data_IF_457944708902
#
_entry.id   IF_457944708902
#
_cell.length_a   1.000
_cell.length_b   1.000
_cell.length_c   1.000
_cell.angle_alpha   90.00
_cell.angle_beta   90.00
_cell.angle_gamma   90.00
#
_symmetry.space_group_name_H-M   'P 1'
#
loop_
_entity.id
_entity.type
_entity.pdbx_description
1 polymer ?
#
# COMPACT_ATOMS: atom_id res chain seq x y z
N UNK A 1 12.76 3.20 22.32
CA UNK A 1 12.48 4.23 21.12
C UNK A 1 13.18 2.86 20.25
N UNK A 2 12.56 2.67 19.43
CA UNK A 2 13.41 2.06 18.44
C UNK A 2 13.92 2.89 17.27
N UNK A 3 15.15 3.53 16.95
CA UNK A 3 15.59 4.44 16.06
C UNK A 3 15.12 3.82 14.70
N UNK A 4 14.89 3.99 13.58
CA UNK A 4 14.78 4.00 12.22
C UNK A 4 15.93 3.46 11.57
N UNK A 5 16.53 2.67 11.07
CA UNK A 5 17.79 2.42 10.26
C UNK A 5 17.80 3.63 9.69
N UNK A 6 19.15 4.69 9.48
CA UNK A 6 19.38 5.43 8.23
C UNK A 6 19.24 4.61 6.70
N UNK A 7 19.56 3.47 6.85
CA UNK A 7 19.44 2.77 5.36
C UNK A 7 17.97 2.61 5.14
N UNK A 8 17.04 2.49 5.87
CA UNK A 8 15.35 1.94 5.94
C UNK A 8 15.74 3.10 5.36
N UNK A 9 15.50 4.45 5.64
CA UNK A 9 14.80 6.39 5.59
C UNK A 9 15.63 6.36 4.23
N UNK A 10 16.88 6.21 3.93
CA UNK A 10 17.61 6.31 2.33
C UNK A 10 16.97 5.89 1.44
N UNK A 11 16.68 4.19 1.96
CA UNK A 11 16.01 3.67 0.61
C UNK A 11 14.99 4.19 0.30
N UNK A 12 13.86 4.19 1.22
CA UNK A 12 12.48 4.82 1.29
C UNK A 12 12.47 5.81 0.22
N UNK A 13 13.72 7.10 0.58
CA UNK A 13 13.73 8.40 0.16
C UNK A 13 14.33 8.36 -1.32
N UNK A 14 15.12 7.66 -1.53
CA UNK A 14 16.34 8.03 -2.66
C UNK A 14 16.11 6.80 -3.75
N UNK A 15 15.71 5.59 -3.54
CA UNK A 15 15.53 4.49 -4.53
C UNK A 15 13.94 4.05 -4.93
N UNK A 16 13.01 5.09 -5.16
CA UNK A 16 11.64 4.95 -6.05
C UNK A 16 12.08 3.66 -6.72
N UNK A 17 12.82 3.43 -7.97
CA UNK A 17 12.62 2.29 -8.42
C UNK A 17 12.81 1.11 -8.17
N UNK A 18 13.11 0.69 -6.88
CA UNK A 18 13.05 -0.52 -6.21
C UNK A 18 11.83 -0.57 -5.39
N UNK A 19 11.22 0.01 -5.05
CA UNK A 19 9.42 -0.11 -4.43
C UNK A 19 8.44 0.29 -5.45
N UNK A 20 8.40 1.09 -6.42
CA UNK A 20 7.80 1.77 -7.01
C UNK A 20 6.69 0.60 -7.55
N UNK A 21 5.54 0.77 -8.22
CA UNK A 21 4.46 -0.27 -8.86
C UNK A 21 4.93 0.11 -10.50
N UNK A 22 5.39 -1.18 -11.09
CA UNK A 22 5.78 -0.79 -12.47
C UNK A 22 4.63 -0.72 -13.50
N UNK A 23 3.97 -0.41 -13.32
CA UNK A 23 2.82 0.55 -14.00
C UNK A 23 3.02 1.81 -14.13
N UNK A 24 4.07 2.66 -13.07
CA UNK A 24 4.45 3.86 -13.44
C UNK A 24 5.58 3.52 -14.22
N UNK A 25 6.31 3.10 -14.05
CA UNK A 25 7.20 3.26 -14.95
C UNK A 25 8.16 1.82 -14.17
N UNK A 26 8.96 1.18 -15.95
CA UNK A 26 9.72 -0.14 -16.01
C UNK A 26 10.91 0.60 -16.64
N UNK A 27 12.12 -0.19 -15.53
CA UNK A 27 13.61 0.08 -16.23
C UNK A 27 14.11 -0.97 -17.16
N UNK A 28 14.57 -0.70 -18.51
CA UNK A 28 14.52 -1.51 -19.16
C UNK A 28 15.87 -2.16 -18.21
N UNK A 29 16.27 -3.26 -19.02
CA UNK A 29 17.61 -4.37 -18.64
C UNK A 29 18.42 -4.03 -18.67
N UNK A 30 18.77 -3.34 -19.57
CA UNK A 30 19.71 -2.34 -20.84
C UNK A 30 20.54 -1.40 -19.52
N UNK A 31 19.73 -0.84 -19.08
CA UNK A 31 19.95 0.94 -18.06
C UNK A 31 19.33 -0.23 -16.52
N UNK A 32 19.36 -1.09 -16.63
CA UNK A 32 19.86 -1.48 -14.75
C UNK A 32 21.16 -1.94 -13.95
N UNK A 33 21.86 -0.45 -14.16
CA UNK A 33 23.37 -0.33 -13.59
C UNK A 33 23.16 0.22 -12.26
N UNK A 34 24.04 0.57 -11.71
CA UNK A 34 23.94 1.03 -10.59
C UNK A 34 23.66 3.04 -11.00
N UNK A 35 24.79 3.17 -12.54
CA UNK A 35 24.93 4.38 -12.42
C UNK A 35 23.44 4.91 -13.05
N UNK A 36 23.02 4.32 -14.18
CA UNK A 36 21.33 4.72 -14.75
C UNK A 36 20.27 4.39 -13.67
N UNK A 37 20.39 3.31 -12.94
CA UNK A 37 19.44 3.68 -11.69
C UNK A 37 19.71 4.75 -10.72
N UNK A 38 20.82 5.39 -10.94
CA UNK A 38 20.73 6.44 -9.90
C UNK A 38 20.04 7.41 -10.15
N UNK A 39 20.66 7.81 -11.56
CA UNK A 39 19.92 8.93 -12.66
C UNK A 39 18.74 8.90 -13.02
N UNK A 40 18.24 7.79 -12.82
CA UNK A 40 16.56 8.06 -13.33
C UNK A 40 16.12 7.46 -12.16
N UNK A 41 16.33 7.02 -10.78
CA UNK A 41 15.38 7.50 -9.17
C UNK A 41 15.50 9.20 -9.39
N UNK A 42 16.28 9.95 -9.63
CA UNK A 42 16.69 11.07 -9.51
C UNK A 42 15.17 11.31 -10.66
N UNK A 43 15.43 11.40 -11.87
CA UNK A 43 14.24 11.50 -12.64
C UNK A 43 12.61 11.59 -12.12
N UNK A 44 12.78 10.29 -12.05
CA UNK A 44 11.50 9.63 -10.97
C UNK A 44 10.76 10.57 -9.75
N UNK A 45 11.70 10.94 -9.34
CA UNK A 45 11.61 12.16 -7.79
C UNK A 45 11.45 13.42 -8.02
N UNK A 46 12.09 14.07 -9.28
CA UNK A 46 11.57 15.03 -10.03
C UNK A 46 10.28 15.10 -10.62
N UNK A 47 10.40 13.96 -11.26
CA UNK A 47 8.94 13.96 -12.03
C UNK A 47 7.63 13.75 -11.20
N UNK A 48 7.58 12.95 -10.11
CA UNK A 48 6.09 12.72 -9.01
C UNK A 48 6.48 13.87 -8.10
N UNK A 49 7.37 14.85 -8.14
CA UNK A 49 7.56 16.07 -7.23
C UNK A 49 7.60 15.68 -5.76
N UNK A 50 8.27 14.28 -5.40
CA UNK A 50 8.38 13.21 -4.47
C UNK A 50 9.35 14.35 -3.17
N UNK A 51 9.23 15.00 -2.19
CA UNK A 51 9.66 15.49 -1.45
C UNK A 51 11.12 15.05 -0.81
N UNK A 52 11.78 15.41 -1.07
CA UNK A 52 13.03 14.47 -0.60
C UNK A 52 13.58 15.12 1.04
N UNK A 53 12.74 15.90 1.91
CA UNK A 53 13.29 16.62 3.62
C UNK A 53 12.46 15.31 4.14
N UNK A 54 12.98 14.97 4.95
CA UNK A 54 13.17 14.56 6.30
C UNK A 54 11.84 14.81 7.31
N UNK A 55 10.90 15.57 6.81
CA UNK A 55 10.14 16.45 7.45
C UNK A 55 8.71 15.36 7.42
N UNK A 56 8.81 14.34 8.58
CA UNK A 56 8.08 13.03 9.43
C UNK A 56 7.18 13.90 9.79
N UNK A 57 6.05 13.29 10.07
CA UNK A 57 5.12 13.79 11.09
C UNK A 57 5.43 12.99 12.86
N UNK A 58 6.36 12.39 12.48
CA UNK A 58 7.66 11.40 13.73
C UNK A 58 6.39 10.44 14.73
N UNK A 59 5.08 10.55 14.39
CA UNK A 59 4.32 9.42 14.90
C UNK A 59 4.66 8.26 14.92
N UNK A 60 3.98 7.39 15.46
CA UNK A 60 4.32 6.48 15.60
C UNK A 60 3.95 5.45 14.30
N UNK A 61 2.67 5.75 13.70
CA UNK A 61 2.05 4.84 12.62
C UNK A 61 2.71 5.04 12.07
N UNK A 62 3.41 6.14 11.25
CA UNK A 62 4.35 6.50 10.08
C UNK A 62 4.91 6.12 10.00
N UNK A 63 6.17 6.03 10.78
CA UNK A 63 7.15 5.18 11.36
C UNK A 63 7.02 3.80 11.60
N UNK A 64 6.28 2.91 11.58
CA UNK A 64 5.10 1.79 11.86
C UNK A 64 5.30 1.34 10.31
N UNK A 65 5.03 2.35 9.23
CA UNK A 65 4.50 2.57 7.76
C UNK A 65 5.91 2.17 6.86
N UNK A 66 6.84 3.35 7.11
CA UNK A 66 7.93 3.19 6.87
C UNK A 66 8.65 2.22 7.08
N UNK A 67 8.86 1.75 8.33
CA UNK A 67 9.48 0.32 8.83
C UNK A 67 9.26 -0.83 8.32
N UNK A 68 7.89 -1.11 7.73
CA UNK A 68 7.10 -2.17 6.97
C UNK A 68 6.94 -1.90 5.83
N UNK A 69 7.59 -0.70 4.28
CA UNK A 69 7.51 -0.30 3.54
C UNK A 69 7.41 -1.53 2.10
N UNK A 70 8.25 -2.17 2.21
CA UNK A 70 8.60 -2.92 1.35
C UNK A 70 7.17 -4.36 1.04
N UNK A 71 6.48 -4.52 2.47
CA UNK A 71 5.12 -5.04 2.51
C UNK A 71 3.97 -4.93 2.82
N UNK A 72 4.06 -3.14 2.65
CA UNK A 72 2.41 -2.41 2.67
C UNK A 72 1.95 -2.51 1.44
N UNK A 73 2.08 -2.82 0.16
CA UNK A 73 1.65 -3.31 -0.99
C UNK A 73 0.48 -4.11 -0.30
N UNK A 74 1.32 -5.62 0.33
CA UNK A 74 0.38 -6.81 0.42
C UNK A 74 -0.27 -6.74 1.31
N UNK A 75 0.15 -6.00 2.60
CA UNK A 75 -0.56 -5.87 3.86
C UNK A 75 -1.88 -4.95 3.16
N UNK A 76 -1.94 -3.88 2.76
CA UNK A 76 -3.18 -3.42 2.09
C UNK A 76 -3.96 -4.37 1.25
N UNK A 77 -3.83 -4.98 0.41
CA UNK A 77 -4.38 -5.85 0.23
C UNK A 77 -5.14 -7.07 0.08
N UNK A 78 -4.36 -7.55 1.75
CA UNK A 78 -4.51 -8.40 2.44
C UNK A 78 -5.98 -7.63 3.35
N UNK A 79 -5.88 -6.47 3.80
CA UNK A 79 -6.69 -5.69 4.61
C UNK A 79 -8.06 -5.22 3.52
N UNK A 80 -7.51 -5.02 2.93
CA UNK A 80 -8.99 -5.25 1.62
C UNK A 80 -9.71 -6.23 1.79
N UNK A 81 -8.68 -7.52 1.50
CA UNK A 81 -9.53 -8.48 1.01
C UNK A 81 -10.55 -9.20 2.57
N UNK A 82 -9.25 -8.63 3.61
CA UNK A 82 -10.27 -8.89 4.72
C UNK A 82 -11.78 -8.59 5.20
N UNK A 83 -11.44 -7.04 4.70
CA UNK A 83 -12.68 -6.01 4.63
C UNK A 83 -14.06 -6.15 3.73
N UNK A 84 -13.34 -6.94 2.23
CA UNK A 84 -14.90 -6.54 1.71
C UNK A 84 -14.52 -8.31 1.18
N UNK A 85 -14.60 -9.37 2.17
CA UNK A 85 -14.72 -10.62 2.53
C UNK A 85 -15.73 -11.32 1.65
N UNK A 86 -17.06 -10.28 2.37
CA UNK A 86 -18.65 -10.82 1.71
C UNK A 86 -18.41 -10.53 0.29
N UNK A 87 -18.31 -9.71 -0.36
CA UNK A 87 -18.10 -9.41 -1.75
C UNK A 87 -17.74 -10.27 -2.99
N UNK A 88 -16.06 -10.71 -1.99
CA UNK A 88 -15.32 -11.66 -2.85
C UNK A 88 -16.07 -13.08 -2.98
N UNK A 89 -16.12 -13.62 -1.81
CA UNK A 89 -17.56 -14.49 -1.68
C UNK A 89 -18.87 -14.61 -2.44
N UNK A 90 -19.55 -13.65 -2.83
CA UNK A 90 -20.78 -13.79 -3.40
C UNK A 90 -20.28 -13.35 -5.39
N UNK A 91 -18.79 -12.82 -5.29
CA UNK A 91 -18.25 -12.90 -7.06
C UNK A 91 -17.24 -13.76 -7.14
N UNK A 92 -17.45 -14.96 -6.53
CA UNK A 92 -16.44 -15.98 -6.24
C UNK A 92 -14.58 -15.61 -6.61
N UNK A 93 -14.50 -14.51 -6.69
CA UNK A 93 -13.09 -13.82 -6.98
C UNK A 93 -12.22 -14.44 -5.31
N UNK A 94 -12.76 -15.06 -4.57
CA UNK A 94 -12.04 -15.49 -3.15
C UNK A 94 -11.63 -16.95 -3.68
N UNK A 95 -11.52 -17.45 -4.74
CA UNK A 95 -10.83 -18.73 -5.15
C UNK A 95 -9.51 -18.48 -6.15
N UNK A 96 -9.25 -17.45 -6.83
CA UNK A 96 -8.37 -17.21 -7.27
C UNK A 96 -7.41 -16.65 -6.45
N UNK A 97 -7.85 -16.25 -5.01
CA UNK A 97 -6.49 -15.41 -4.31
C UNK A 97 -5.79 -16.60 -3.56
N UNK A 98 -4.35 -15.95 -3.53
CA UNK A 98 -3.16 -16.69 -2.64
C UNK A 98 -3.60 -17.62 -1.28
N UNK A 99 -3.55 -18.30 -1.02
CA UNK A 99 -4.03 -19.61 -0.06
C UNK A 99 -3.75 -18.68 1.43
N UNK A 100 -2.52 -18.12 1.23
CA UNK A 100 -2.27 -17.24 2.75
C UNK A 100 -3.03 -16.20 2.73
N UNK A 101 -3.73 -15.64 1.92
CA UNK A 101 -4.86 -14.32 1.42
C UNK A 101 -5.95 -14.97 2.19
N UNK A 102 -6.44 -16.02 1.38
CA UNK A 102 -7.38 -16.42 1.76
C UNK A 102 -7.89 -16.82 3.38
N UNK A 103 -6.53 -17.59 3.90
CA UNK A 103 -5.95 -18.05 4.91
C UNK A 103 -6.28 -16.32 6.12
N UNK A 104 -5.98 -15.28 5.94
CA UNK A 104 -6.06 -14.23 6.51
C UNK A 104 -8.12 -13.39 6.42
N UNK A 105 -8.14 -14.01 5.28
CA UNK A 105 -9.84 -13.41 5.22
C UNK A 105 -10.48 -14.78 6.23
N UNK A 106 -9.93 -15.42 6.51
CA UNK A 106 -10.92 -16.37 7.60
C UNK A 106 -11.20 -15.85 9.08
N UNK A 107 -10.20 -14.93 8.94
CA UNK A 107 -10.03 -14.83 10.68
C UNK A 107 -11.49 -13.98 11.02
N UNK A 108 -11.82 -13.66 11.76
CA UNK A 108 -12.90 -13.26 12.00
C UNK A 108 -13.05 -11.96 13.07
N UNK A 109 -11.92 -10.86 12.58
CA UNK A 109 -11.40 -9.73 13.13
C UNK A 109 -12.05 -8.79 12.76
N UNK A 110 -13.24 -8.53 12.02
CA UNK A 110 -13.59 -7.27 11.64
C UNK A 110 -14.86 -7.46 11.46
N UNK A 111 -15.96 -7.32 11.48
CA UNK A 111 -17.59 -6.85 10.42
C UNK A 111 -17.15 -6.89 9.70
N UNK A 112 -18.06 -7.76 8.45
CA UNK A 112 -17.77 -7.64 7.21
C UNK A 112 -18.89 -6.42 7.04
N UNK A 113 -17.99 -5.18 6.06
CA UNK A 113 -18.30 -4.13 5.09
C UNK A 113 -19.21 -4.72 4.05
N UNK A 114 -20.46 -4.41 4.10
CA UNK A 114 -21.90 -4.07 2.94
C UNK A 114 -21.41 -2.56 2.40
N UNK A 115 -20.39 -2.87 1.54
CA UNK A 115 -20.64 -1.59 0.41
C UNK A 115 -21.85 -1.50 0.09
N UNK A 116 -22.13 -0.25 0.07
CA UNK A 116 -23.60 0.39 -0.24
C UNK A 116 -23.30 0.90 -1.93
N UNK A 117 -22.34 -0.18 -2.58
CA UNK A 117 -22.43 0.25 -4.04
C UNK A 117 -23.63 0.49 -4.64
N UNK A 118 -23.80 1.86 -5.18
CA UNK A 118 -24.47 2.42 -6.51
C UNK A 118 -24.38 1.40 -7.56
N UNK A 119 -22.97 0.75 -7.62
CA UNK A 119 -22.23 0.22 -8.56
C UNK A 119 -22.02 -1.49 -9.11
N UNK A 120 -22.10 -1.65 -9.22
CA UNK A 120 -21.88 -3.04 -9.83
C UNK A 120 -20.03 -3.72 -9.15
N UNK A 121 -20.12 -4.36 -8.41
CA UNK A 121 -18.88 -4.56 -7.52
C UNK A 121 -17.81 -5.73 -9.09
N UNK A 122 -18.07 -5.65 -10.37
CA UNK A 122 -17.70 -6.00 -11.00
C UNK A 122 -16.64 -5.46 -11.82
N UNK A 123 -16.59 -4.08 -11.31
CA UNK A 123 -15.99 -2.35 -11.88
C UNK A 123 -15.33 -1.94 -10.95
N UNK A 124 -14.87 -2.67 -9.66
CA UNK A 124 -14.32 -2.23 -8.65
C UNK A 124 -13.21 -2.33 -8.72
N UNK A 125 -11.82 -1.70 -9.31
CA UNK A 125 -10.99 -1.91 -8.78
C UNK A 125 -9.87 -2.28 -7.75
N UNK A 126 -9.49 -4.11 -7.29
CA UNK A 126 -9.55 -4.40 -6.35
C UNK A 126 -8.08 -3.84 -5.28
N UNK A 127 -7.15 -2.77 -6.04
CA UNK A 127 -6.14 -2.08 -5.95
C UNK A 127 -6.58 -0.96 -5.92
N UNK A 128 -7.95 -0.08 -6.42
CA UNK A 128 -8.35 0.98 -5.53
C UNK A 128 -8.97 0.64 -3.80
N UNK A 129 -9.14 -0.81 -3.57
CA UNK A 129 -9.54 -1.07 -2.25
C UNK A 129 -8.72 -1.12 -1.51
N UNK A 130 -7.48 -1.55 -1.98
CA UNK A 130 -6.27 -2.14 -1.04
C UNK A 130 -5.69 -0.46 -0.94
N UNK A 131 -5.64 0.17 -1.76
CA UNK A 131 -5.05 1.66 -1.99
C UNK A 131 -5.66 2.18 -0.72
N UNK A 132 -7.09 2.05 -0.53
CA UNK A 132 -7.84 2.90 0.35
C UNK A 132 -7.64 2.30 1.64
N UNK A 133 -7.19 1.01 2.08
CA UNK A 133 -7.07 0.61 3.13
C UNK A 133 -5.79 1.17 3.85
N UNK A 134 -4.72 1.71 3.39
CA UNK A 134 -3.73 2.38 4.01
C UNK A 134 -4.27 3.93 3.77
N UNK A 135 -4.92 4.59 2.96
CA UNK A 135 -4.93 5.91 2.91
C UNK A 135 -5.99 6.11 4.07
N UNK A 136 -6.87 5.56 4.67
CA UNK A 136 -7.14 5.59 6.15
C UNK A 136 -6.55 5.98 7.00
N UNK A 137 -5.40 6.10 7.30
CA UNK A 137 -4.44 6.46 7.96
C UNK A 137 -3.50 8.31 7.65
N UNK A 138 -4.74 8.70 6.26
CA UNK A 138 -3.30 10.13 5.66
C UNK A 138 -3.65 10.88 6.62
N UNK A 139 -4.49 11.09 7.89
CA UNK A 139 -4.59 11.95 8.54
C UNK A 139 -3.03 11.96 9.82
N UNK A 140 -2.43 10.90 9.82
CA UNK A 140 -1.34 10.55 10.16
C UNK A 140 -0.03 10.20 9.51
N UNK A 141 0.01 10.69 8.43
CA UNK A 141 1.18 10.83 7.45
C UNK A 141 1.51 12.06 6.88
N UNK A 142 2.84 12.37 7.08
CA UNK A 142 3.22 13.05 6.50
C UNK A 142 3.19 13.48 4.56
N UNK A 143 3.22 14.40 3.94
CA UNK A 143 3.01 14.49 2.54
C UNK A 143 4.02 13.86 1.90
N UNK A 144 5.23 13.74 2.62
CA UNK A 144 6.54 12.84 2.07
C UNK A 144 6.29 11.40 2.00
N UNK A 145 5.35 10.79 2.77
CA UNK A 145 4.50 9.13 3.18
C UNK A 145 4.10 9.26 2.02
N UNK A 146 2.70 10.02 1.89
CA UNK A 146 1.56 9.94 1.01
C UNK A 146 1.91 10.37 -0.18
N UNK A 147 2.63 10.73 -0.67
CA UNK A 147 2.87 10.96 -2.17
C UNK A 147 4.17 9.67 -2.58
N UNK A 148 4.89 9.22 -1.51
CA UNK A 148 5.56 7.85 -1.74
C UNK A 148 4.19 6.91 -2.31
N UNK A 149 3.75 6.38 -1.12
CA UNK A 149 2.37 5.59 -0.72
C UNK A 149 1.37 5.65 -2.03
N UNK A 150 1.47 6.72 -2.97
CA UNK A 150 0.70 7.24 -3.99
C UNK A 150 0.98 6.29 -5.33
N UNK A 151 2.42 5.83 -5.81
CA UNK A 151 3.29 5.17 -6.78
C UNK A 151 3.69 4.32 -6.23
N UNK A 152 3.27 3.73 -4.80
CA UNK A 152 3.60 2.43 -4.32
C UNK A 152 2.56 1.14 -5.07
N UNK A 153 1.36 1.84 -5.34
CA UNK A 153 -0.02 0.94 -6.00
C UNK A 153 -0.06 1.61 -7.52
N UNK A 154 -0.65 0.68 -8.29
CA UNK A 154 -0.60 0.44 -9.86
C UNK A 154 -1.48 1.98 -9.95
N UNK A 155 -1.35 1.99 -11.31
CA UNK A 155 -2.57 3.41 -11.74
C UNK A 155 -3.72 3.02 -11.53
N UNK A 156 -4.06 3.73 -11.24
CA UNK A 156 -5.51 3.66 -10.57
C UNK A 156 -6.39 5.03 -11.23
N UNK A 157 -7.80 4.51 -12.51
CA UNK A 157 -8.20 5.39 -12.73
C UNK A 157 -9.37 5.61 -11.61
N UNK A 158 -9.20 7.30 -11.13
CA UNK A 158 -10.08 7.55 -9.97
C UNK A 158 -11.17 7.58 -10.43
N UNK A 159 -12.44 7.03 -10.72
CA UNK A 159 -13.63 6.80 -10.57
C UNK A 159 -13.98 7.37 -9.34
N UNK A 160 -15.24 7.98 -9.28
CA UNK A 160 -16.16 8.83 -8.34
C UNK A 160 -16.42 8.19 -7.23
N UNK A 161 -15.65 7.13 -6.83
CA UNK A 161 -15.95 5.98 -5.62
C UNK A 161 -16.68 6.76 -4.14
N UNK A 162 -17.54 7.05 -4.22
CA UNK A 162 -17.62 7.85 -2.69
C UNK A 162 -17.62 6.44 -1.25
N UNK A 163 -15.94 5.91 -0.95
CA UNK A 163 -15.80 5.24 0.12
C UNK A 163 -16.39 6.29 1.44
N UNK A 164 -17.00 4.70 2.22
CA UNK A 164 -17.73 5.63 3.41
C UNK A 164 -16.16 5.87 4.38
N UNK A 165 -16.13 6.49 5.31
CA UNK A 165 -15.06 6.84 6.15
C UNK A 165 -15.26 6.32 7.43
N UNK A 166 -13.64 5.08 7.49
CA UNK A 166 -13.79 4.20 7.79
C UNK A 166 -12.88 4.85 9.15
N UNK A 167 -12.74 4.58 10.53
CA UNK A 167 -12.26 5.09 11.21
C UNK A 167 -10.62 4.03 11.10
N UNK A 168 -9.50 4.54 11.51
CA UNK A 168 -7.98 3.60 11.19
C UNK A 168 -7.96 2.99 12.67
N UNK A 169 -8.05 1.12 12.26
CA UNK A 169 -7.17 0.45 13.54
C UNK A 169 -6.13 -0.33 13.08
N UNK A 170 -5.16 0.83 14.13
CA UNK A 170 -4.03 0.29 13.74
C UNK A 170 -3.22 -1.45 14.18
N UNK A 171 -4.07 -1.44 14.99
CA UNK A 171 -4.33 -2.90 16.12
C UNK A 171 -4.24 -4.24 14.54
N UNK A 172 -5.07 -3.49 13.58
CA UNK A 172 -5.02 -4.56 12.43
C UNK A 172 -4.10 -4.94 11.14
N UNK A 173 -3.95 -3.23 11.18
CA UNK A 173 -2.68 -3.13 10.38
C UNK A 173 -1.09 -3.93 10.70
N UNK A 174 -1.21 -3.82 12.03
CA UNK A 174 -0.12 -4.58 12.70
C UNK A 174 -0.28 -6.33 12.58
N UNK A 175 -1.63 -6.62 13.04
CA UNK A 175 -1.66 -8.12 12.67
C UNK A 175 -1.24 -8.24 11.28
N UNK A 176 -1.63 -7.27 10.89
CA UNK A 176 -1.69 -8.09 9.02
C UNK A 176 -0.14 -7.94 8.51
N UNK A 177 0.74 -6.85 8.96
CA UNK A 177 1.77 -6.81 9.11
C UNK A 177 2.76 -8.21 9.40
N UNK A 178 1.86 -8.71 10.71
CA UNK A 178 2.69 -10.13 11.56
C UNK A 178 2.77 -11.05 10.90
N UNK A 179 1.42 -11.09 10.14
CA UNK A 179 0.76 -12.40 9.08
C UNK A 179 1.63 -12.29 7.40
N UNK A 180 1.72 -11.37 6.92
CA UNK A 180 2.47 -11.20 6.14
C UNK A 180 3.97 -11.48 6.14
N UNK A 181 4.83 -11.24 7.01
CA UNK A 181 6.06 -11.50 7.59
C UNK A 181 6.00 -12.97 7.51
N UNK A 182 5.24 -13.17 8.10
CA UNK A 182 5.27 -15.16 8.61
C UNK A 182 5.46 -16.00 6.96
N UNK A 183 5.09 -15.27 6.07
CA UNK A 183 4.63 -15.79 4.59
C UNK A 183 4.99 -15.19 3.63
N UNK A 184 5.91 -14.58 4.01
CA UNK A 184 7.31 -14.23 2.75
C UNK A 184 8.61 -14.99 3.29
#
# INVERSE_FOLDING_TARGET
MVMMSSNTINFFLYDPLSWMHRDHFSLPLFFNNKVCRSIFNSVVIDFYSLPINSNFNHNYIERYIIKNWKIVLQVSFMLACLRYRSLLFRSGKIVKLDENIRSFCKLNIIDDFSLIAKNNFSDIDFWLLARNEIFIFQDFLSETVMKRLAILFPRINNNDYNFIKINPQFSLLKLAVQYAKRYQ
#
